data_IF_098501936337
#
_entry.id   IF_098501936337
#
_cell.length_a   1.000
_cell.length_b   1.000
_cell.length_c   1.000
_cell.angle_alpha   90.00
_cell.angle_beta   90.00
_cell.angle_gamma   90.00
#
_symmetry.space_group_name_H-M   'P 1'
#
loop_
_entity.id
_entity.type
_entity.pdbx_description
1 polymer ?
#
# COMPACT_ATOMS: atom_id res chain seq x y z
N UNK A 1 -23.36 -28.77 51.29
CA UNK A 1 -23.40 -27.86 50.09
C UNK A 1 -22.00 -28.41 49.19
N UNK A 2 -22.42 -29.37 47.78
CA UNK A 2 -21.88 -29.84 47.47
C UNK A 2 -20.81 -28.52 47.24
N UNK A 3 -19.71 -28.18 46.74
CA UNK A 3 -18.73 -27.17 46.85
C UNK A 3 -18.51 -27.73 44.85
N UNK A 4 -19.00 -27.58 43.56
CA UNK A 4 -18.26 -27.47 42.55
C UNK A 4 -17.16 -27.17 42.16
N UNK A 5 -16.00 -28.11 42.51
CA UNK A 5 -14.65 -27.46 42.11
C UNK A 5 -14.71 -27.33 40.51
N UNK A 6 -15.02 -26.33 39.68
CA UNK A 6 -14.57 -26.14 38.75
C UNK A 6 -13.35 -26.66 37.97
N UNK A 7 -13.18 -27.49 37.41
CA UNK A 7 -11.15 -28.21 36.91
C UNK A 7 -10.96 -27.14 36.11
N UNK A 8 -9.42 -26.75 36.55
CA UNK A 8 -9.23 -25.19 36.17
C UNK A 8 -8.71 -25.56 34.50
N UNK A 9 -8.66 -26.80 34.10
CA UNK A 9 -7.58 -27.02 32.47
C UNK A 9 -9.68 -27.09 31.75
N UNK A 10 -10.87 -27.36 32.59
CA UNK A 10 -12.09 -26.57 31.88
C UNK A 10 -11.81 -25.43 31.30
N UNK A 11 -11.72 -24.30 32.21
CA UNK A 11 -11.72 -23.21 32.18
C UNK A 11 -10.86 -22.52 31.28
N UNK A 12 -9.57 -23.40 31.24
CA UNK A 12 -8.44 -22.95 30.19
C UNK A 12 -9.10 -23.44 28.62
N UNK A 13 -9.41 -24.47 28.63
CA UNK A 13 -10.48 -24.74 26.93
C UNK A 13 -11.29 -23.81 26.47
N UNK A 14 -12.10 -23.20 27.86
CA UNK A 14 -13.24 -21.79 27.79
C UNK A 14 -12.69 -20.92 27.22
N UNK A 15 -11.17 -20.48 27.79
CA UNK A 15 -10.51 -19.02 27.57
C UNK A 15 -9.93 -19.09 25.80
N UNK A 16 -9.40 -20.52 25.60
CA UNK A 16 -8.56 -20.73 24.73
C UNK A 16 -10.13 -20.63 23.27
N UNK A 17 -11.13 -21.16 23.74
CA UNK A 17 -12.11 -20.96 22.31
C UNK A 17 -12.88 -19.60 22.46
N UNK A 18 -13.20 -18.95 23.05
CA UNK A 18 -13.60 -17.58 23.37
C UNK A 18 -12.48 -16.87 22.64
N UNK A 19 -11.04 -16.89 22.86
CA UNK A 19 -9.86 -16.19 21.70
C UNK A 19 -9.89 -16.80 20.67
N UNK A 20 -10.50 -17.99 20.47
CA UNK A 20 -10.94 -18.67 18.89
C UNK A 20 -11.85 -17.88 18.26
N UNK A 21 -12.75 -17.58 18.78
CA UNK A 21 -13.56 -17.46 18.40
C UNK A 21 -13.46 -15.96 17.87
N UNK A 22 -12.53 -14.96 18.96
CA UNK A 22 -12.47 -13.39 18.73
C UNK A 22 -11.73 -12.98 17.18
N UNK A 23 -10.94 -14.23 17.64
CA UNK A 23 -9.49 -14.16 16.38
C UNK A 23 -10.12 -14.69 15.07
N UNK A 24 -11.12 -15.50 15.22
CA UNK A 24 -11.88 -16.33 13.99
C UNK A 24 -12.61 -14.56 13.21
N UNK A 25 -13.45 -13.83 14.06
CA UNK A 25 -13.68 -12.96 13.85
C UNK A 25 -13.31 -11.70 13.28
N UNK A 26 -12.53 -11.51 14.34
CA UNK A 26 -11.36 -10.72 13.29
C UNK A 26 -10.89 -10.80 11.90
N UNK A 27 -10.29 -11.97 11.69
CA UNK A 27 -9.58 -12.46 10.61
C UNK A 27 -11.08 -12.59 9.63
N UNK A 28 -11.78 -12.83 9.95
CA UNK A 28 -13.29 -13.10 8.48
C UNK A 28 -13.70 -11.02 8.59
N UNK A 29 -13.52 -10.75 9.53
CA UNK A 29 -14.17 -8.98 9.32
C UNK A 29 -13.00 -8.42 8.55
N UNK A 30 -11.28 -8.44 8.49
CA UNK A 30 -10.19 -8.46 7.74
C UNK A 30 -10.32 -8.89 6.46
N UNK A 31 -10.80 -10.07 6.00
CA UNK A 31 -11.39 -10.54 4.67
C UNK A 31 -12.49 -9.32 3.78
N UNK A 32 -13.34 -9.62 4.79
CA UNK A 32 -14.50 -8.50 4.38
C UNK A 32 -14.08 -7.21 4.01
N UNK A 33 -13.40 -6.63 4.77
CA UNK A 33 -13.04 -5.05 4.65
C UNK A 33 -11.70 -5.03 3.12
N UNK A 34 -11.33 -6.27 3.12
CA UNK A 34 -10.29 -6.18 2.02
C UNK A 34 -10.96 -6.31 0.71
N UNK A 35 -12.17 -7.43 0.58
CA UNK A 35 -12.55 -7.62 -0.13
C UNK A 35 -13.50 -6.49 -0.90
N UNK A 36 -14.59 -5.24 0.20
CA UNK A 36 -15.19 -4.59 -0.45
C UNK A 36 -14.15 -3.32 -1.19
N UNK A 37 -12.91 -3.47 -0.61
CA UNK A 37 -12.02 -2.44 -1.24
C UNK A 37 -11.90 -3.13 -2.83
N UNK A 38 -11.47 -4.18 -2.89
CA UNK A 38 -11.23 -4.77 -4.24
C UNK A 38 -12.44 -4.70 -5.30
N UNK A 39 -13.61 -4.77 -4.27
CA UNK A 39 -15.21 -4.85 -5.56
C UNK A 39 -15.17 -3.14 -5.95
N UNK A 40 -14.69 -2.35 -4.69
CA UNK A 40 -15.42 -1.06 -5.01
C UNK A 40 -13.67 -0.47 -6.27
N UNK A 41 -12.66 -0.70 -6.26
CA UNK A 41 -11.92 -0.44 -7.26
C UNK A 41 -11.91 -1.02 -8.52
N UNK A 42 -12.53 -2.54 -8.45
CA UNK A 42 -12.92 -3.44 -10.02
C UNK A 42 -14.51 -2.14 -10.42
N UNK A 43 -15.40 -1.78 -9.67
CA UNK A 43 -16.66 -1.32 -9.86
C UNK A 43 -15.88 -0.28 -10.46
N UNK A 44 -15.03 0.62 -10.10
CA UNK A 44 -14.56 2.34 -10.70
C UNK A 44 -13.96 2.02 -11.75
N UNK A 45 -13.34 1.09 -12.04
CA UNK A 45 -12.67 0.74 -13.36
C UNK A 45 -13.57 0.10 -14.02
N UNK A 46 -14.44 -0.38 -14.38
CA UNK A 46 -15.34 -0.92 -15.09
C UNK A 46 -16.59 0.30 -15.03
N UNK A 47 -16.80 1.29 -14.56
CA UNK A 47 -17.82 2.37 -15.06
C UNK A 47 -17.02 3.38 -15.90
N UNK A 48 -15.42 3.30 -15.82
CA UNK A 48 -14.42 3.96 -16.46
C UNK A 48 -14.11 3.46 -17.75
N UNK A 49 -14.25 2.11 -17.73
CA UNK A 49 -14.02 1.19 -18.95
C UNK A 49 -15.31 0.88 -19.84
N UNK A 50 -16.49 2.25 -19.21
CA UNK A 50 -17.66 1.61 -20.79
C UNK A 50 -17.33 3.13 -21.53
N UNK A 51 -16.59 3.94 -21.62
CA UNK A 51 -16.13 5.11 -22.72
C UNK A 51 -14.97 5.13 -22.70
N UNK A 52 -14.37 4.36 -23.36
CA UNK A 52 -12.32 4.21 -23.75
C UNK A 52 -11.52 5.53 -23.20
N UNK A 53 -12.57 6.55 -22.04
CA UNK A 53 -11.30 7.77 -22.01
C UNK A 53 -10.87 7.58 -20.61
N UNK A 54 -9.77 7.27 -20.16
CA UNK A 54 -9.17 7.44 -18.69
C UNK A 54 -9.44 9.00 -18.50
N UNK A 55 -10.15 9.60 -17.26
CA UNK A 55 -10.26 11.15 -17.02
C UNK A 55 -8.87 11.97 -16.95
N UNK A 56 -8.71 12.70 -17.72
CA UNK A 56 -6.88 13.61 -17.73
C UNK A 56 -6.94 14.72 -16.80
N UNK A 57 -5.91 14.08 -15.73
CA UNK A 57 -5.28 14.27 -14.91
C UNK A 57 -4.92 15.91 -14.95
N UNK A 58 -5.47 17.04 -14.13
CA UNK A 58 -4.85 18.14 -14.68
C UNK A 58 -5.06 19.08 -15.74
N UNK A 59 -6.05 18.55 -16.95
CA UNK A 59 -6.27 19.17 -17.54
C UNK A 59 -7.78 19.17 -17.95
N UNK A 60 -8.76 19.03 -19.38
CA UNK A 60 -9.99 18.94 -19.35
C UNK A 60 -10.82 18.62 -18.26
N UNK A 61 -10.45 17.10 -18.19
CA UNK A 61 -10.85 16.01 -17.66
C UNK A 61 -11.39 16.28 -15.90
N UNK A 62 -9.82 16.73 -15.25
CA UNK A 62 -9.89 16.94 -13.93
C UNK A 62 -9.17 17.79 -13.18
N UNK A 63 -8.80 18.95 -12.93
CA UNK A 63 -8.76 19.77 -12.53
C UNK A 63 -8.62 19.87 -11.04
N UNK A 64 -7.30 20.32 -11.04
CA UNK A 64 -6.92 20.08 -8.89
C UNK A 64 -7.80 21.20 -8.56
N UNK A 65 -8.52 20.66 -7.47
CA UNK A 65 -9.24 21.61 -6.48
C UNK A 65 -8.83 20.89 -4.94
N UNK A 66 -8.88 21.88 -4.19
CA UNK A 66 -8.67 21.62 -2.56
C UNK A 66 -9.78 20.20 -1.72
N UNK A 67 -11.29 20.54 -2.57
CA UNK A 67 -12.35 19.67 -2.38
C UNK A 67 -11.80 18.04 -2.16
N UNK A 68 -10.68 17.88 -2.87
CA UNK A 68 -10.26 16.64 -3.71
C UNK A 68 -9.50 15.85 -2.75
N UNK A 69 -10.46 15.24 -1.70
CA UNK A 69 -9.76 13.79 -1.14
C UNK A 69 -8.66 13.09 -1.20
N UNK A 70 -7.67 12.47 -0.83
CA UNK A 70 -7.14 11.32 -1.02
C UNK A 70 -8.68 10.07 -1.13
N UNK A 71 -9.36 9.87 -0.45
CA UNK A 71 -10.32 9.11 -0.82
C UNK A 71 -10.82 8.81 -1.83
N UNK A 72 -11.47 10.15 -2.66
CA UNK A 72 -12.28 10.51 -3.72
C UNK A 72 -11.22 10.07 -4.42
N UNK A 73 -10.24 9.88 -4.62
CA UNK A 73 -9.07 9.93 -5.75
C UNK A 73 -8.32 8.30 -6.00
N UNK A 74 -8.36 7.71 -4.44
CA UNK A 74 -7.82 6.23 -4.88
C UNK A 74 -8.59 5.16 -5.03
N UNK A 75 -7.47 4.80 -5.67
CA UNK A 75 -8.23 3.27 -6.70
C UNK A 75 -8.92 3.81 -8.10
N UNK A 76 -8.53 4.92 -8.36
CA UNK A 76 -9.02 5.18 -9.84
C UNK A 76 -7.77 5.33 -10.62
N UNK A 77 -8.25 5.07 -11.71
CA UNK A 77 -7.07 4.83 -13.31
C UNK A 77 -7.47 6.82 -14.14
N UNK A 78 -6.64 7.10 -14.00
CA UNK A 78 -6.52 8.39 -14.75
C UNK A 78 -5.59 8.58 -16.26
N UNK A 79 -5.66 9.47 -16.94
CA UNK A 79 -4.47 9.49 -17.99
C UNK A 79 -3.44 10.84 -17.63
N UNK A 80 -2.48 10.83 -17.72
CA UNK A 80 -1.27 11.82 -17.64
C UNK A 80 -1.39 12.54 -19.23
N UNK A 81 -1.32 14.00 -19.73
CA UNK A 81 -0.88 14.09 -20.86
C UNK A 81 -0.23 15.45 -20.48
N UNK A 82 0.95 15.74 -21.32
CA UNK A 82 1.33 17.05 -20.97
C UNK A 82 2.11 17.37 -19.63
N UNK A 83 2.72 18.16 -19.65
CA UNK A 83 3.17 18.91 -18.50
C UNK A 83 4.67 18.98 -18.35
N UNK A 84 5.26 18.57 -17.14
CA UNK A 84 7.37 18.89 -17.13
C UNK A 84 6.95 18.38 -15.84
N UNK A 85 8.12 17.19 -16.17
CA UNK A 85 9.18 16.56 -14.97
C UNK A 85 9.96 17.52 -14.32
N UNK A 86 9.54 17.41 -12.66
CA UNK A 86 10.47 18.27 -11.92
C UNK A 86 11.85 18.09 -11.81
N UNK A 87 12.98 18.06 -12.36
CA UNK A 87 14.03 18.12 -12.31
C UNK A 87 14.22 18.16 -10.68
N UNK A 88 15.67 16.86 -10.31
CA UNK A 88 15.81 17.18 -8.87
C UNK A 88 14.93 16.85 -8.08
N UNK A 89 13.66 16.42 -8.49
CA UNK A 89 12.64 15.29 -7.16
C UNK A 89 12.66 14.37 -6.69
N UNK A 90 13.37 13.40 -7.45
CA UNK A 90 13.32 11.99 -7.09
C UNK A 90 13.39 11.42 -5.67
N UNK A 91 12.29 10.53 -5.71
CA UNK A 91 13.01 10.11 -4.29
C UNK A 91 12.83 8.43 -4.61
N UNK A 92 13.99 7.64 -4.16
CA UNK A 92 13.84 6.22 -4.20
C UNK A 92 13.30 5.51 -2.89
N UNK A 93 12.03 5.55 -3.25
CA UNK A 93 11.70 4.08 -1.90
C UNK A 93 12.52 3.37 -1.68
N UNK A 94 13.02 3.03 -0.57
CA UNK A 94 14.27 1.69 -0.60
C UNK A 94 13.48 0.76 0.02
N UNK A 95 13.92 -0.46 0.33
CA UNK A 95 13.46 -2.05 0.86
C UNK A 95 12.21 -2.14 -0.23
N UNK A 96 12.29 -2.46 -1.40
CA UNK A 96 10.68 -2.75 -2.22
C UNK A 96 11.75 -3.53 -2.77
N UNK A 97 11.68 -5.47 -2.71
CA UNK A 97 11.64 -6.36 -3.54
C UNK A 97 10.73 -6.21 -4.51
N UNK A 98 10.96 -7.05 -5.22
CA UNK A 98 10.18 -7.79 -6.98
C UNK A 98 10.56 -9.06 -7.05
N UNK A 99 10.42 -10.51 -7.16
CA UNK A 99 10.38 -11.66 -7.59
C UNK A 99 12.08 -11.93 -7.04
N UNK A 100 12.00 -11.21 -5.51
CA UNK A 100 13.24 -12.08 -4.46
C UNK A 100 14.36 -11.13 -4.77
N UNK A 101 14.36 -9.80 -5.70
CA UNK A 101 15.16 -9.25 -5.75
C UNK A 101 14.91 -7.62 -5.18
N UNK A 102 16.03 -7.43 -4.06
CA UNK A 102 15.92 -6.02 -3.65
C UNK A 102 16.29 -4.94 -5.02
N UNK A 103 15.30 -3.68 -4.35
CA UNK A 103 15.28 -2.67 -5.04
C UNK A 103 14.58 -1.55 -4.58
N UNK A 104 14.19 -0.59 -5.43
CA UNK A 104 13.80 0.72 -5.20
C UNK A 104 12.48 1.05 -5.98
N UNK A 105 11.12 1.82 -5.25
CA UNK A 105 10.47 2.64 -6.04
C UNK A 105 10.86 4.01 -6.13
N UNK A 106 10.83 4.20 -7.40
CA UNK A 106 11.05 5.75 -8.19
C UNK A 106 10.03 6.69 -8.37
N UNK A 107 9.74 7.72 -7.61
CA UNK A 107 9.26 8.80 -7.58
C UNK A 107 9.46 9.68 -7.74
N UNK A 108 8.73 10.39 -9.13
CA UNK A 108 9.22 11.73 -9.68
C UNK A 108 7.98 12.71 -9.19
N UNK A 109 8.12 14.09 -9.13
CA UNK A 109 7.38 15.33 -9.02
C UNK A 109 6.86 15.41 -10.73
N UNK A 110 5.45 15.84 -11.15
CA UNK A 110 5.45 16.40 -12.25
C UNK A 110 4.75 17.52 -12.29
N UNK A 111 4.63 18.74 -12.90
CA UNK A 111 4.25 19.22 -12.88
C UNK A 111 3.03 19.68 -14.12
N UNK A 112 1.82 19.59 -13.94
CA UNK A 112 1.22 19.18 -14.49
C UNK A 112 0.48 20.61 -15.43
N UNK A 113 -0.55 20.82 -16.53
CA UNK A 113 -0.81 21.39 -17.08
C UNK A 113 -1.59 22.71 -16.37
N UNK A 114 -2.25 22.54 -15.56
CA UNK A 114 -3.04 23.28 -14.78
C UNK A 114 -2.32 24.35 -13.43
N UNK A 115 -1.03 23.82 -13.53
CA UNK A 115 0.03 23.81 -12.24
C UNK A 115 -0.08 23.35 -11.36
N UNK A 116 -0.67 22.25 -10.94
CA UNK A 116 -0.75 21.85 -9.88
C UNK A 116 0.43 20.28 -10.07
N UNK A 117 1.20 19.36 -8.97
CA UNK A 117 1.77 18.68 -9.05
C UNK A 117 1.36 17.65 -8.73
N UNK A 118 1.75 16.78 -9.38
CA UNK A 118 1.51 15.16 -8.95
C UNK A 118 2.64 14.69 -8.77
N UNK A 119 3.10 13.66 -6.96
CA UNK A 119 3.52 12.35 -7.24
C UNK A 119 3.31 10.99 -7.85
N UNK A 120 4.52 10.92 -8.68
CA UNK A 120 4.13 9.88 -10.18
C UNK A 120 5.01 8.37 -9.51
N UNK A 121 4.83 7.56 -9.02
CA UNK A 121 5.67 6.28 -8.69
C UNK A 121 5.69 5.73 -10.13
N UNK A 122 6.70 6.36 -10.78
CA UNK A 122 7.46 5.42 -12.23
C UNK A 122 7.56 4.02 -12.29
N UNK A 123 8.00 3.38 -11.07
CA UNK A 123 7.89 1.99 -11.26
C UNK A 123 9.01 1.34 -10.41
N UNK A 124 9.78 0.33 -10.76
CA UNK A 124 10.48 -0.14 -9.71
C UNK A 124 11.67 -0.96 -10.90
N UNK A 125 13.16 -0.27 -9.87
CA UNK A 125 14.54 -0.64 -10.51
C UNK A 125 14.90 -1.53 -9.48
N UNK A 126 16.20 -2.14 -9.78
CA UNK A 126 16.41 -3.13 -8.58
C UNK A 126 17.79 -2.08 -8.69
N UNK A 127 18.21 -2.75 -7.01
CA UNK A 127 19.66 -2.60 -6.55
C UNK A 127 20.58 -3.33 -6.97
N UNK A 128 22.07 -2.61 -7.48
CA UNK A 128 22.83 -3.23 -7.62
C UNK A 128 23.77 -4.26 -6.61
N UNK A 129 24.02 -5.30 -6.69
CA UNK A 129 24.63 -6.37 -5.77
C UNK A 129 26.25 -5.58 -5.46
N UNK A 130 25.98 -5.68 -3.67
CA UNK A 130 26.93 -4.70 -3.17
C UNK A 130 26.78 -3.67 -2.97
N UNK A 131 25.51 -2.64 -3.40
CA UNK A 131 25.44 -1.22 -2.91
C UNK A 131 24.44 -1.22 -1.67
N UNK A 132 25.30 -1.42 -0.61
CA UNK A 132 24.59 -1.40 0.87
C UNK A 132 25.17 0.02 2.25
N UNK A 133 24.05 0.62 2.04
CA UNK A 133 24.35 1.98 3.10
C UNK A 133 23.85 2.82 2.32
N UNK A 134 23.79 3.94 3.04
CA UNK A 134 23.42 5.26 2.77
C UNK A 134 23.90 5.88 1.23
N UNK A 135 25.09 5.68 0.85
CA UNK A 135 25.53 6.61 0.13
C UNK A 135 25.71 6.18 -1.21
N UNK A 136 25.16 4.48 -1.18
CA UNK A 136 24.38 4.24 -2.46
C UNK A 136 23.44 4.52 -3.33
N UNK A 137 23.90 5.72 -4.06
CA UNK A 137 23.39 6.41 -4.92
C UNK A 137 23.06 5.20 -6.20
N UNK A 138 21.59 5.85 -6.62
CA UNK A 138 20.60 4.78 -7.27
C UNK A 138 21.31 3.91 -8.58
N UNK A 139 22.30 3.16 -8.63
CA UNK A 139 22.10 2.21 -9.18
C UNK A 139 22.17 2.10 -10.91
N UNK A 140 20.65 2.75 -10.99
CA UNK A 140 20.59 2.69 -12.60
C UNK A 140 20.47 3.89 -12.92
N UNK A 141 21.41 4.26 -13.57
CA UNK A 141 20.94 5.35 -14.39
C UNK A 141 19.86 6.13 -14.96
N UNK A 142 19.34 4.96 -15.55
CA UNK A 142 17.48 5.19 -15.59
C UNK A 142 16.77 5.79 -15.16
N UNK A 143 16.80 5.29 -13.45
CA UNK A 143 15.99 5.90 -12.71
C UNK A 143 16.36 7.11 -12.16
N UNK A 144 17.65 7.81 -12.45
CA UNK A 144 17.83 9.05 -11.83
C UNK A 144 17.33 9.96 -13.23
N UNK A 145 16.75 10.11 -14.44
CA UNK A 145 16.39 10.71 -15.60
C UNK A 145 14.63 10.48 -15.68
N UNK A 146 14.07 11.31 -15.40
CA UNK A 146 12.90 11.23 -15.78
C UNK A 146 12.40 10.70 -17.89
N UNK A 147 11.48 10.06 -17.95
CA UNK A 147 11.43 10.10 -19.33
C UNK A 147 11.05 10.90 -20.22
N UNK A 148 11.55 11.42 -21.27
CA UNK A 148 11.43 12.11 -22.24
C UNK A 148 10.21 12.81 -22.32
N UNK A 149 10.02 14.36 -22.86
CA UNK A 149 8.83 14.81 -23.15
C UNK A 149 7.94 14.15 -24.17
N UNK A 150 8.40 13.38 -25.16
CA UNK A 150 7.56 12.53 -26.17
C UNK A 150 6.69 11.92 -25.34
N UNK A 151 7.25 11.06 -24.08
CA UNK A 151 6.01 9.93 -23.05
C UNK A 151 4.97 11.02 -22.66
N UNK A 152 5.53 11.94 -22.34
CA UNK A 152 4.22 13.08 -21.52
C UNK A 152 3.33 13.80 -22.60
N UNK A 153 3.89 13.80 -23.86
CA UNK A 153 2.70 14.28 -25.09
C UNK A 153 2.37 13.26 -25.58
N UNK A 154 2.16 12.09 -25.67
CA UNK A 154 1.94 10.85 -26.14
C UNK A 154 0.48 10.71 -24.55
N UNK A 155 1.12 10.57 -23.65
CA UNK A 155 -0.03 10.63 -22.21
C UNK A 155 0.35 8.88 -22.06
N UNK A 156 -0.03 8.78 -20.40
CA UNK A 156 0.25 7.57 -20.15
C UNK A 156 -0.88 7.13 -18.88
N UNK A 157 -1.39 6.14 -18.33
CA UNK A 157 -2.41 5.75 -17.73
C UNK A 157 -1.47 5.58 -16.46
N UNK A 158 -2.21 5.96 -15.21
CA UNK A 158 -2.29 6.06 -14.07
C UNK A 158 -2.90 5.47 -12.87
N UNK A 159 -2.58 4.87 -12.14
CA UNK A 159 -3.63 4.81 -11.21
C UNK A 159 -3.37 5.50 -9.58
N UNK A 160 -4.05 6.26 -9.66
CA UNK A 160 -4.00 6.48 -7.82
C UNK A 160 -4.21 5.72 -6.66
N UNK A 161 -3.01 6.25 -5.81
CA UNK A 161 -3.15 5.32 -4.42
C UNK A 161 -3.28 6.05 -3.44
N UNK A 162 -4.09 6.30 -2.02
CA UNK A 162 -3.95 7.23 -0.89
C UNK A 162 -2.64 6.61 -0.41
N UNK A 163 -2.27 5.41 0.30
CA UNK A 163 -1.48 4.50 1.00
C UNK A 163 -0.64 3.78 0.24
N UNK A 164 0.75 4.55 0.25
CA UNK A 164 2.04 3.53 -0.21
C UNK A 164 2.23 2.68 1.06
N UNK A 165 2.37 1.30 1.30
CA UNK A 165 2.55 0.18 1.87
C UNK A 165 3.79 0.66 2.57
N UNK A 166 3.67 1.57 3.98
CA UNK A 166 4.55 1.72 5.09
C UNK A 166 5.26 0.56 5.09
N UNK A 167 6.86 0.79 4.95
CA UNK A 167 7.63 -0.28 5.73
C UNK A 167 7.82 0.03 7.18
N UNK A 168 8.27 -1.06 8.40
CA UNK A 168 8.31 -0.62 9.61
C UNK A 168 9.82 -0.06 9.56
N UNK A 169 9.62 1.21 10.35
CA UNK A 169 10.56 2.28 10.89
C UNK A 169 11.02 1.72 11.78
N UNK A 170 12.22 1.21 12.16
CA UNK A 170 13.26 0.76 13.39
C UNK A 170 13.71 2.01 13.60
N UNK A 171 13.89 3.45 13.20
CA UNK A 171 14.36 4.31 14.16
C UNK A 171 13.79 5.10 13.68
N UNK A 172 13.32 6.46 14.73
CA UNK A 172 12.70 7.45 14.54
C UNK A 172 13.75 8.81 13.80
N UNK A 173 14.54 8.48 13.92
CA UNK A 173 16.12 9.89 13.38
C UNK A 173 15.52 10.01 11.63
N UNK A 174 15.14 10.72 11.45
CA UNK A 174 14.76 11.39 10.40
C UNK A 174 15.93 11.59 9.10
N UNK A 175 17.21 11.75 9.82
CA UNK A 175 18.34 11.40 8.91
C UNK A 175 18.54 9.91 8.42
N UNK A 176 18.25 8.82 8.97
CA UNK A 176 18.66 7.46 8.96
C UNK A 176 17.06 7.26 8.06
N UNK A 177 16.12 7.50 8.18
CA UNK A 177 14.89 7.57 6.97
C UNK A 177 14.86 7.89 6.09
N UNK A 178 15.47 9.44 5.65
CA UNK A 178 15.50 9.77 4.70
C UNK A 178 17.00 10.69 4.13
N UNK A 179 17.76 9.93 3.37
CA UNK A 179 19.11 10.30 3.64
C UNK A 179 19.08 10.39 1.53
N UNK A 180 19.19 11.99 1.60
CA UNK A 180 19.30 12.79 0.06
C UNK A 180 17.93 12.37 -0.51
N UNK A 181 18.17 11.38 -1.26
CA UNK A 181 16.93 11.18 -2.26
C UNK A 181 15.86 9.80 -1.91
N UNK A 182 16.88 8.90 -0.99
CA UNK A 182 16.70 7.79 -0.31
C UNK A 182 16.22 7.44 0.54
N UNK A 183 14.48 7.14 0.75
CA UNK A 183 13.61 7.18 1.81
C UNK A 183 13.33 5.78 2.00
N UNK A 184 12.83 5.29 3.08
CA UNK A 184 12.32 4.44 3.38
C UNK A 184 11.15 4.38 3.47
N UNK A 185 10.33 5.30 3.39
CA UNK A 185 9.16 5.41 3.48
C UNK A 185 8.54 6.69 2.79
N UNK A 186 7.44 7.46 2.12
CA UNK A 186 7.07 8.27 1.48
C UNK A 186 6.07 9.45 2.74
N UNK A 187 7.05 10.35 3.08
CA UNK A 187 6.14 11.62 4.04
C UNK A 187 6.01 12.49 2.96
N UNK A 188 4.71 12.82 2.88
CA UNK A 188 4.18 13.69 1.98
C UNK A 188 4.51 15.27 2.63
N UNK A 189 4.85 15.62 3.44
CA UNK A 189 5.23 17.23 4.18
C UNK A 189 6.83 17.13 3.80
N UNK A 190 7.29 15.95 4.08
CA UNK A 190 8.94 16.23 3.71
C UNK A 190 8.97 16.13 2.25
N UNK A 191 8.32 15.76 1.28
CA UNK A 191 8.59 16.09 0.09
C UNK A 191 7.67 17.24 -0.52
N UNK A 192 6.80 17.62 -0.32
CA UNK A 192 6.14 19.13 -0.65
C UNK A 192 7.18 20.36 0.31
N UNK A 193 7.90 19.63 1.22
CA UNK A 193 9.30 20.75 1.65
C UNK A 193 10.50 20.50 0.57
N UNK A 194 10.73 19.75 0.48
CA UNK A 194 11.45 19.51 -0.95
C UNK A 194 11.44 20.17 -2.04
N UNK A 195 9.88 20.00 -2.47
CA UNK A 195 9.83 20.39 -3.70
C UNK A 195 9.45 22.44 -3.87
N UNK A 196 8.98 22.29 -2.62
CA UNK A 196 9.76 24.27 -2.26
C UNK A 196 10.89 24.55 -2.21
N UNK A 197 11.75 23.76 -1.66
CA UNK A 197 13.32 23.99 -1.72
C UNK A 197 13.46 23.81 -3.59
N UNK A 198 12.94 23.59 -4.08
CA UNK A 198 13.47 23.42 -5.72
C UNK A 198 13.02 24.12 -6.41
N UNK A 199 11.60 24.42 -6.45
CA UNK A 199 10.88 25.53 -7.13
C UNK A 199 10.97 26.91 -6.35
N UNK A 200 11.21 26.97 -5.72
CA UNK A 200 11.56 28.16 -5.10
C UNK A 200 9.90 28.94 -4.45
N UNK A 201 9.07 28.02 -4.50
CA UNK A 201 7.53 28.44 -4.15
C UNK A 201 7.21 28.03 -2.96
N UNK A 202 6.48 29.01 -2.13
CA UNK A 202 6.17 28.77 -0.68
C UNK A 202 4.50 27.56 -0.58
N UNK A 203 4.11 27.93 -2.00
CA UNK A 203 2.48 27.87 -1.55
C UNK A 203 2.25 26.91 -3.12
N UNK A 204 2.15 25.25 -2.69
CA UNK A 204 2.27 24.43 -3.96
C UNK A 204 0.71 23.96 -4.14
N UNK A 205 0.16 23.67 -5.28
CA UNK A 205 -1.46 22.79 -5.26
C UNK A 205 -0.52 21.42 -5.70
N UNK A 206 -0.52 20.11 -4.47
CA UNK A 206 -0.29 19.01 -4.71
C UNK A 206 -1.11 18.29 -4.55
N UNK A 207 -1.62 17.15 -5.17
CA UNK A 207 -2.09 16.30 -5.56
C UNK A 207 -2.14 15.42 -4.03
N UNK A 208 -3.22 14.93 -3.23
CA UNK A 208 -2.86 14.64 -1.83
C UNK A 208 -2.76 12.89 -2.30
N UNK A 209 -2.59 12.33 -3.27
CA UNK A 209 -2.35 10.84 -3.40
C UNK A 209 -1.05 10.62 -4.37
N UNK A 210 -0.48 9.70 -4.38
CA UNK A 210 0.71 9.34 -5.21
C UNK A 210 -0.15 8.62 -6.34
N UNK A 211 -0.01 9.16 -7.71
CA UNK A 211 0.21 8.27 -8.84
C UNK A 211 1.20 7.04 -9.31
N UNK A 212 0.65 5.98 -9.53
CA UNK A 212 1.37 4.73 -9.97
C UNK A 212 1.38 4.76 -11.23
N UNK A 213 2.49 4.69 -12.45
CA UNK A 213 2.36 4.19 -13.46
C UNK A 213 2.08 2.66 -13.77
N UNK A 214 0.89 2.79 -14.83
CA UNK A 214 0.35 1.30 -15.19
C UNK A 214 0.94 0.73 -16.67
N UNK A 215 1.30 1.88 -17.25
CA UNK A 215 1.84 1.59 -18.59
C UNK A 215 3.40 2.11 -18.85
N UNK A 216 4.24 1.46 -19.80
CA UNK A 216 5.58 1.71 -19.57
C UNK A 216 6.05 2.78 -20.19
N UNK A 217 6.95 3.63 -19.11
CA UNK A 217 7.21 5.06 -19.83
C UNK A 217 8.35 5.23 -20.53
N UNK A 218 9.18 4.09 -20.75
CA UNK A 218 10.09 3.82 -22.33
C UNK A 218 11.75 4.30 -21.07
N UNK A 219 11.73 4.49 -19.90
CA UNK A 219 12.94 4.93 -18.15
C UNK A 219 13.39 3.61 -18.03
N UNK A 220 13.17 2.82 -18.53
CA UNK A 220 13.54 1.22 -18.04
C UNK A 220 12.88 0.66 -16.77
N UNK A 221 11.73 1.28 -16.25
CA UNK A 221 11.42 0.89 -14.77
C UNK A 221 10.44 -0.37 -15.26
N UNK A 222 10.05 -0.98 -13.68
CA UNK A 222 9.60 -2.13 -13.79
C UNK A 222 8.07 -1.35 -13.45
N UNK A 223 7.30 -1.18 -14.27
CA UNK A 223 5.72 -1.00 -13.71
C UNK A 223 5.04 -2.01 -12.63
N UNK A 224 4.82 -1.30 -11.44
CA UNK A 224 4.80 -2.26 -10.48
C UNK A 224 3.48 -1.26 -9.15
N UNK A 225 1.87 -1.32 -9.98
CA UNK A 225 1.39 -0.50 -9.17
C UNK A 225 0.75 -1.43 -7.72
N UNK A 226 0.39 -0.79 -6.94
CA UNK A 226 0.13 -1.94 -5.90
C UNK A 226 -1.14 -2.45 -5.77
N UNK A 227 -1.04 -3.65 -6.33
CA UNK A 227 -2.38 -4.86 -6.35
C UNK A 227 -2.94 -4.98 -5.08
N UNK A 228 -4.54 -5.03 -5.23
CA UNK A 228 -5.50 -5.65 -4.09
C UNK A 228 -5.31 -6.34 -4.25
N UNK A 229 -4.11 -7.53 -3.61
CA UNK A 229 -4.17 -9.42 -3.99
C UNK A 229 -5.40 -9.99 -3.43
N UNK A 230 -5.97 -10.67 -4.38
CA UNK A 230 -7.33 -11.56 -4.04
C UNK A 230 -6.36 -12.75 -3.12
N UNK A 231 -5.47 -12.77 -3.34
CA UNK A 231 -4.56 -13.93 -2.73
C UNK A 231 -4.67 -13.91 -1.10
N UNK A 232 -4.83 -12.47 -0.62
CA UNK A 232 -4.63 -12.19 0.72
C UNK A 232 -6.04 -12.12 0.88
N UNK A 233 -7.11 -11.98 0.79
CA UNK A 233 -8.46 -11.86 0.99
C UNK A 233 -8.69 -13.79 1.32
N UNK A 234 -8.32 -14.70 0.50
CA UNK A 234 -8.33 -16.44 0.07
C UNK A 234 -7.57 -16.20 1.72
N UNK A 235 -6.17 -15.95 2.47
CA UNK A 235 -5.24 -16.07 3.27
C UNK A 235 -5.59 -15.56 4.88
N UNK A 236 -6.72 -14.59 4.49
CA UNK A 236 -7.63 -14.29 5.74
C UNK A 236 -8.78 -15.20 6.17
N UNK A 237 -9.21 -15.69 5.24
CA UNK A 237 -10.66 -16.55 5.20
C UNK A 237 -10.05 -18.33 5.48
N UNK A 238 -8.97 -18.15 5.05
CA UNK A 238 -8.14 -19.82 5.71
C UNK A 238 -8.25 -19.42 6.99
N UNK A 239 -7.58 -18.24 7.54
CA UNK A 239 -6.82 -18.10 9.15
C UNK A 239 -7.98 -18.19 10.03
N UNK A 240 -9.29 -17.83 9.86
CA UNK A 240 -10.66 -17.60 10.05
C UNK A 240 -10.88 -19.42 10.29
N UNK A 241 -10.86 -19.93 9.82
CA UNK A 241 -11.63 -21.31 9.37
C UNK A 241 -10.67 -21.86 10.27
N UNK A 242 -9.16 -21.72 10.41
CA UNK A 242 -8.17 -22.36 11.06
C UNK A 242 -8.49 -21.96 12.34
N UNK A 243 -9.01 -20.69 13.15
CA UNK A 243 -8.93 -20.35 14.08
C UNK A 243 -10.75 -21.04 14.76
N UNK A 244 -11.62 -21.04 13.78
CA UNK A 244 -12.80 -22.43 13.80
C UNK A 244 -12.66 -23.34 14.62
N UNK A 245 -11.17 -23.89 13.61
CA UNK A 245 -11.15 -25.57 14.14
C UNK A 245 -10.53 -25.46 15.60
N UNK A 246 -9.48 -25.17 15.64
CA UNK A 246 -9.07 -24.66 17.08
C UNK A 246 -9.88 -24.20 18.12
N UNK A 247 -11.20 -23.67 17.78
CA UNK A 247 -12.03 -23.60 18.77
C UNK A 247 -12.96 -24.19 18.65
N UNK A 248 -13.31 -25.66 18.35
CA UNK A 248 -13.74 -26.78 17.96
C UNK A 248 -13.35 -27.94 18.78
N UNK A 249 -11.92 -27.90 18.41
CA UNK A 249 -10.95 -28.37 19.61
C UNK A 249 -10.82 -28.38 20.71
N UNK A 250 -10.63 -26.82 21.44
CA UNK A 250 -10.35 -26.44 22.52
C UNK A 250 -11.98 -26.99 23.63
N UNK A 251 -13.34 -26.95 22.62
CA UNK A 251 -14.57 -27.02 23.26
C UNK A 251 -14.79 -28.89 23.43
N UNK A 252 -13.92 -29.55 22.41
CA UNK A 252 -14.24 -30.95 22.75
C UNK A 252 -13.55 -31.61 23.96
N UNK A 253 -12.09 -30.72 23.98
CA UNK A 253 -11.41 -30.52 25.04
C UNK A 253 -12.06 -30.25 26.53
N UNK A 254 -12.72 -29.47 26.59
CA UNK A 254 -13.71 -29.39 27.56
C UNK A 254 -14.52 -29.55 27.83
N UNK A 255 -15.21 -30.51 27.20
CA UNK A 255 -16.18 -31.47 27.48
C UNK A 255 -16.28 -32.95 27.90
N UNK A 256 -14.53 -33.76 27.07
CA UNK A 256 -13.86 -34.47 27.77
C UNK A 256 -13.27 -34.53 28.97
N UNK A 257 -12.85 -33.54 29.85
CA UNK A 257 -12.30 -33.63 30.59
C UNK A 257 -13.18 -33.04 31.87
N UNK A 258 -14.60 -32.37 31.47
CA UNK A 258 -15.56 -31.91 32.36
C UNK A 258 -16.73 -33.39 32.89
N UNK A 259 -16.48 -33.91 31.61
CA UNK A 259 -17.19 -35.79 31.94
C UNK A 259 -16.22 -36.58 32.77
N UNK A 260 -14.95 -36.97 32.88
CA UNK A 260 -13.83 -37.34 34.10
C UNK A 260 -14.22 -36.92 35.40
N UNK A 261 -14.08 -35.24 35.63
CA UNK A 261 -14.66 -35.16 36.74
C UNK A 261 -16.04 -35.69 37.33
N UNK A 262 -17.10 -35.37 36.50
CA UNK A 262 -18.17 -36.25 37.18
C UNK A 262 -18.43 -37.64 37.38
N UNK A 263 -17.17 -38.33 36.39
CA UNK A 263 -17.49 -39.74 36.87
C UNK A 263 -16.54 -40.34 38.26
N UNK A 264 -15.61 -39.43 38.66
CA UNK A 264 -14.74 -39.24 39.55
C UNK A 264 -15.50 -39.12 40.65
N UNK A 265 -16.67 -38.09 41.07
CA UNK A 265 -17.13 -37.77 42.01
C UNK A 265 -18.06 -38.97 42.05
N UNK A 266 -18.63 -39.82 41.70
CA UNK A 266 -20.08 -40.63 41.50
C UNK A 266 -19.42 -42.16 42.10
#
# INVERSE_FOLDING_TARGET
MTHYRLNPAVLVCFGLALLGLVLAHWQWSRAQYKEQQIERATQTNSLGSGSGTSTRLGGPGLLWSQDKTADSLDQKTYRIKGGEWIGGSQIFLDNRALNGRAGVHVLTALRLEDGSVAWVNRGWASKMPGSQGPSAEPFIQAAVHPPNQATLDQGFEVVAHQSLMRRVELSENDEVLRQGALWQNFDAKAAEERLSRLLSHHTLRVWPVIFWATSPLDDGLVQQPPRLAKDDVAKHYGYAFQWVLLTLVALFFAWKLGRKTVAADA
#
